data_IF_899258341097
#
_entry.id   IF_899258341097
#
_cell.length_a   1.000
_cell.length_b   1.000
_cell.length_c   1.000
_cell.angle_alpha   90.00
_cell.angle_beta   90.00
_cell.angle_gamma   90.00
#
_symmetry.space_group_name_H-M   'P 1'
#
loop_
_entity.id
_entity.type
_entity.pdbx_description
1 polymer ?
#
# COMPACT_ATOMS: atom_id res chain seq x y z
N UNK A 1 -9.33 0.39 18.13
CA UNK A 1 -8.94 -0.50 16.59
C UNK A 1 -9.09 0.22 15.41
N UNK A 2 -8.19 0.43 14.52
CA UNK A 2 -8.35 1.06 13.58
C UNK A 2 -7.79 0.73 12.25
N UNK A 3 -8.16 0.80 11.12
CA UNK A 3 -6.72 0.91 10.36
C UNK A 3 -6.50 2.31 9.93
N UNK A 4 -5.10 2.21 9.74
CA UNK A 4 -4.29 3.61 8.95
C UNK A 4 -3.21 3.30 8.07
N UNK A 5 -3.21 4.20 6.67
CA UNK A 5 -2.47 4.01 5.94
C UNK A 5 -0.95 4.73 6.45
N UNK A 6 -0.07 4.28 5.99
CA UNK A 6 1.48 5.00 6.67
C UNK A 6 2.24 4.91 5.46
N UNK A 7 3.11 5.77 4.90
CA UNK A 7 4.01 5.95 3.95
C UNK A 7 5.66 5.89 4.33
N UNK A 8 6.14 5.11 3.44
CA UNK A 8 7.87 5.83 3.40
C UNK A 8 8.34 6.04 1.77
N UNK A 9 8.69 7.16 2.72
CA UNK A 9 9.82 8.12 1.14
C UNK A 9 11.26 7.89 1.72
N UNK A 10 12.57 7.91 0.66
CA UNK A 10 13.97 8.29 0.89
C UNK A 10 14.14 9.60 1.61
N UNK A 11 14.60 9.20 2.77
CA UNK A 11 15.22 9.89 3.76
C UNK A 11 15.88 11.45 3.31
N UNK A 12 16.33 11.47 2.30
CA UNK A 12 16.98 12.47 1.36
C UNK A 12 16.10 13.61 0.50
N UNK A 13 15.10 12.91 0.67
CA UNK A 13 14.14 13.80 -0.08
C UNK A 13 13.91 15.46 0.43
N UNK A 14 13.42 16.21 -0.06
CA UNK A 14 13.54 17.76 -0.09
C UNK A 14 11.47 17.83 0.59
N UNK A 15 11.98 17.74 2.25
CA UNK A 15 10.72 18.09 2.84
C UNK A 15 9.77 18.95 2.74
N UNK A 16 10.45 19.96 2.37
CA UNK A 16 9.81 21.20 2.01
C UNK A 16 8.77 20.43 1.09
N UNK A 17 9.46 20.53 0.01
CA UNK A 17 8.86 20.14 -1.33
C UNK A 17 7.40 19.12 -1.20
N UNK A 18 8.13 17.71 -0.33
CA UNK A 18 7.13 17.14 0.28
C UNK A 18 5.99 17.47 0.44
N UNK A 19 6.20 17.83 1.50
CA UNK A 19 4.49 18.88 2.33
C UNK A 19 3.57 19.80 1.35
N UNK A 20 4.85 20.01 0.28
CA UNK A 20 3.73 20.95 -0.41
C UNK A 20 3.09 19.99 -1.77
N UNK A 21 3.89 19.11 -1.79
CA UNK A 21 2.89 18.23 -2.38
C UNK A 21 1.53 17.25 -1.83
N UNK A 22 1.80 16.97 -0.92
CA UNK A 22 1.11 16.18 0.21
C UNK A 22 -0.27 17.05 0.84
N UNK A 23 0.57 18.35 0.88
CA UNK A 23 -0.57 19.73 1.16
C UNK A 23 -1.58 19.84 0.00
N UNK A 24 -1.01 19.71 -1.45
CA UNK A 24 -1.79 20.07 -2.83
C UNK A 24 -2.87 18.60 -2.93
N UNK A 25 -2.70 17.56 -2.19
CA UNK A 25 -3.88 16.33 -2.18
C UNK A 25 -4.75 16.34 -0.88
N UNK A 26 -4.82 17.67 -0.17
CA UNK A 26 -4.85 16.90 1.03
C UNK A 26 -4.83 16.39 2.18
N UNK A 27 -3.32 16.02 1.98
CA UNK A 27 -2.58 15.19 2.66
C UNK A 27 -1.71 15.76 3.93
N UNK A 28 -1.65 14.89 4.80
CA UNK A 28 -0.33 15.48 6.09
C UNK A 28 1.04 15.30 5.88
N UNK A 29 1.20 15.02 6.64
CA UNK A 29 2.78 14.68 6.89
C UNK A 29 3.33 14.58 8.20
N UNK A 30 2.88 13.98 9.07
CA UNK A 30 3.29 13.06 10.38
C UNK A 30 4.26 12.07 10.13
N UNK A 31 5.50 12.42 10.96
CA UNK A 31 6.70 11.39 11.01
C UNK A 31 6.43 10.54 11.96
N UNK A 32 6.44 8.81 12.30
CA UNK A 32 5.99 8.33 12.94
C UNK A 32 7.67 7.65 12.89
N UNK A 33 8.39 7.71 13.96
CA UNK A 33 9.37 7.38 14.66
C UNK A 33 8.92 5.82 15.81
N UNK A 34 9.10 4.61 14.87
CA UNK A 34 8.53 3.33 15.14
C UNK A 34 10.09 2.84 14.91
N UNK A 35 10.46 2.26 16.30
CA UNK A 35 12.09 1.71 15.93
C UNK A 35 11.76 0.23 15.14
N UNK A 36 10.42 -0.57 15.73
CA UNK A 36 10.27 -1.49 15.33
C UNK A 36 10.19 -1.89 13.93
N UNK A 37 9.53 -0.73 12.88
CA UNK A 37 9.24 -0.62 11.70
C UNK A 37 10.81 -0.06 11.01
N UNK A 38 11.59 1.07 11.37
CA UNK A 38 12.56 1.23 11.32
C UNK A 38 13.47 0.08 10.87
N UNK A 39 13.51 -0.80 11.82
CA UNK A 39 14.47 -2.11 11.97
C UNK A 39 14.26 -2.96 10.73
N UNK A 40 12.69 -3.02 10.26
CA UNK A 40 12.30 -3.46 9.16
C UNK A 40 12.42 -3.08 7.62
N UNK A 41 12.50 -1.71 7.74
CA UNK A 41 12.38 -0.95 6.58
C UNK A 41 13.60 -0.23 6.38
N UNK A 42 14.84 -0.72 6.41
CA UNK A 42 16.38 0.53 6.81
C UNK A 42 15.95 1.88 7.22
N UNK A 43 16.76 2.28 7.93
CA UNK A 43 17.28 3.77 8.60
C UNK A 43 17.48 4.90 6.94
N UNK A 44 17.01 4.34 5.73
CA UNK A 44 17.11 4.88 4.51
C UNK A 44 15.84 5.50 4.21
N UNK A 45 14.22 5.44 4.63
CA UNK A 45 13.50 6.20 4.94
C UNK A 45 12.82 6.95 5.79
N UNK A 46 12.29 7.92 5.41
CA UNK A 46 11.14 9.03 6.63
C UNK A 46 9.93 7.29 6.76
N UNK A 47 9.65 7.30 7.66
CA UNK A 47 8.10 6.82 8.05
C UNK A 47 7.04 7.61 8.01
N UNK A 48 5.92 7.69 7.91
CA UNK A 48 4.82 8.76 8.26
C UNK A 48 3.65 8.64 7.97
N UNK A 49 2.97 9.00 8.47
CA UNK A 49 1.16 9.31 7.90
C UNK A 49 1.14 10.30 7.25
N UNK A 50 0.46 9.95 6.06
CA UNK A 50 -0.12 10.99 4.91
C UNK A 50 -1.20 11.67 5.33
N UNK A 51 -2.19 11.05 6.14
CA UNK A 51 -3.71 10.97 6.29
C UNK A 51 -4.28 11.86 7.15
N UNK A 52 -4.44 12.87 7.29
CA UNK A 52 -5.48 14.08 8.41
C UNK A 52 -6.55 13.36 9.26
N UNK A 53 -7.15 12.74 8.54
CA UNK A 53 -8.26 12.08 9.55
C UNK A 53 -7.70 11.01 10.87
N UNK A 54 -9.22 10.72 11.11
CA UNK A 54 -8.74 10.02 12.66
C UNK A 54 -8.72 8.30 12.23
N UNK A 55 -8.98 8.19 11.48
CA UNK A 55 -8.47 6.55 10.66
C UNK A 55 -9.08 6.42 9.49
N UNK A 56 -8.54 5.24 8.88
CA UNK A 56 -8.29 5.28 7.14
C UNK A 56 -9.42 4.09 7.44
N UNK A 57 -10.12 3.48 8.22
CA UNK A 57 -11.17 2.47 8.25
C UNK A 57 -12.04 2.43 7.07
N UNK A 58 -12.37 3.41 6.34
CA UNK A 58 -13.07 3.55 4.75
C UNK A 58 -12.51 3.39 3.90
N UNK A 59 -11.20 3.17 3.98
CA UNK A 59 -9.88 3.35 2.59
C UNK A 59 -10.70 2.49 1.44
N UNK A 60 -10.53 2.18 0.18
CA UNK A 60 -10.28 1.26 -0.64
C UNK A 60 -9.12 0.64 -0.53
N UNK A 61 -8.35 0.93 0.18
CA UNK A 61 -7.22 0.41 -0.05
C UNK A 61 -7.28 -1.21 1.14
N UNK A 62 -6.72 -2.07 -0.24
CA UNK A 62 -6.64 -3.65 0.45
C UNK A 62 -8.22 -3.89 0.55
N UNK A 63 -9.57 -3.31 0.03
CA UNK A 63 -10.52 -3.42 -0.08
C UNK A 63 -11.33 -4.93 -0.42
N UNK A 64 -10.54 -5.34 -1.48
CA UNK A 64 -11.18 -6.83 -1.81
C UNK A 64 -10.32 -7.49 -0.84
N UNK A 65 -8.92 -7.23 -0.41
CA UNK A 65 -8.67 -8.49 0.57
C UNK A 65 -9.16 -8.53 1.77
N UNK A 66 -9.84 -7.52 2.18
CA UNK A 66 -10.96 -7.43 3.86
C UNK A 66 -11.91 -8.44 3.07
N UNK A 67 -12.47 -7.85 2.07
CA UNK A 67 -13.67 -8.93 1.77
C UNK A 67 -13.41 -10.12 1.09
N UNK A 68 -11.93 -10.70 0.93
CA UNK A 68 -11.54 -11.68 0.47
C UNK A 68 -10.68 -12.24 1.71
N UNK A 69 -10.83 -12.01 2.86
CA UNK A 69 -10.10 -12.68 4.14
C UNK A 69 -10.85 -13.62 4.81
N UNK A 70 -12.32 -13.04 5.00
CA UNK A 70 -14.02 -13.51 5.27
C UNK A 70 -13.93 -14.64 4.17
N UNK A 71 -13.47 -14.89 2.79
CA UNK A 71 -13.90 -16.17 1.83
C UNK A 71 -12.40 -17.25 1.45
N UNK A 72 -11.23 -16.47 1.15
CA UNK A 72 -9.93 -16.82 1.17
C UNK A 72 -9.30 -17.39 1.97
N UNK A 73 -9.27 -17.49 3.97
CA UNK A 73 -9.12 -17.73 4.67
C UNK A 73 -9.48 -19.54 4.10
N UNK A 74 -10.99 -19.51 4.18
CA UNK A 74 -11.89 -20.86 3.83
C UNK A 74 -11.33 -21.67 2.60
N UNK A 75 -10.37 -21.15 1.58
CA UNK A 75 -9.65 -21.35 0.30
C UNK A 75 -8.62 -21.95 0.97
N UNK A 76 -7.39 -21.27 1.53
CA UNK A 76 -6.17 -21.04 1.26
C UNK A 76 -5.91 -22.24 2.74
N UNK A 77 -7.04 -22.59 3.56
CA UNK A 77 -7.33 -23.51 4.58
C UNK A 77 -7.34 -24.97 3.91
N UNK A 78 -8.13 -24.57 2.96
CA UNK A 78 -8.92 -25.63 2.09
C UNK A 78 -7.84 -26.76 0.87
N UNK A 79 -6.63 -25.77 0.60
CA UNK A 79 -5.37 -25.77 -0.12
C UNK A 79 -4.23 -26.41 0.81
N UNK A 80 -4.44 -25.79 1.87
CA UNK A 80 -3.18 -26.53 2.63
C UNK A 80 -3.51 -27.99 3.26
N UNK A 81 -5.12 -28.23 3.73
CA UNK A 81 -5.88 -29.22 3.90
C UNK A 81 -5.74 -30.04 2.70
N UNK A 82 -5.22 -29.67 1.55
CA UNK A 82 -4.98 -30.36 0.25
C UNK A 82 -3.78 -30.35 0.45
N UNK A 83 -2.82 -30.87 0.96
CA UNK A 83 -1.24 -30.94 1.15
C UNK A 83 -0.77 -29.70 -0.15
N UNK A 84 -0.89 -28.89 -0.17
CA UNK A 84 -0.16 -28.06 -1.30
C UNK A 84 1.11 -27.33 -0.29
N UNK A 85 2.37 -27.55 -1.14
CA UNK A 85 3.29 -26.62 -0.50
C UNK A 85 2.91 -24.79 -0.51
N UNK A 86 3.82 -24.30 0.43
CA UNK A 86 3.88 -22.87 0.36
C UNK A 86 4.15 -22.01 -1.04
N UNK A 87 4.97 -22.51 -1.99
CA UNK A 87 5.48 -22.57 -3.20
C UNK A 87 4.46 -22.11 -4.18
N UNK A 88 3.45 -23.51 -3.88
CA UNK A 88 2.34 -24.02 -5.04
C UNK A 88 0.78 -22.81 -4.58
N UNK A 89 1.13 -22.30 -3.15
CA UNK A 89 -0.13 -21.45 -3.07
C UNK A 89 0.56 -20.00 -3.51
N UNK A 90 1.74 -19.61 -3.46
CA UNK A 90 2.41 -18.41 -3.84
C UNK A 90 2.28 -17.99 -5.40
N UNK A 91 2.55 -19.71 -6.33
CA UNK A 91 2.73 -19.87 -7.44
C UNK A 91 1.12 -19.05 -8.48
N UNK A 92 -0.06 -20.18 -7.57
CA UNK A 92 -1.34 -20.04 -7.62
C UNK A 92 -1.88 -18.50 -7.50
N UNK A 93 -1.65 -17.78 -6.21
CA UNK A 93 -1.53 -16.31 -6.20
C UNK A 93 -1.30 -15.53 -7.26
N UNK A 94 0.37 -15.38 -7.75
CA UNK A 94 1.01 -15.35 -8.90
C UNK A 94 0.27 -15.54 -10.09
N UNK A 95 0.04 -16.44 -10.52
CA UNK A 95 -1.17 -17.20 -11.69
C UNK A 95 -2.13 -16.56 -11.65
N UNK A 96 -3.13 -16.41 -10.90
CA UNK A 96 -4.11 -15.71 -10.88
C UNK A 96 -4.43 -14.12 -10.82
N UNK A 97 -3.18 -13.41 -10.02
CA UNK A 97 -3.00 -11.83 -10.50
C UNK A 97 -2.90 -11.58 -12.03
N UNK A 98 -2.36 -12.05 -12.46
CA UNK A 98 -2.11 -12.50 -14.22
C UNK A 98 -3.27 -12.64 -14.86
N UNK A 99 -4.00 -13.64 -14.18
CA UNK A 99 -5.20 -13.71 -14.96
C UNK A 99 -6.24 -12.73 -15.22
N UNK A 100 -6.03 -12.15 -14.30
CA UNK A 100 -7.08 -11.04 -13.87
C UNK A 100 -6.21 -9.55 -14.10
N UNK A 101 -5.48 -9.23 -14.39
CA UNK A 101 -5.02 -8.45 -15.31
C UNK A 101 -5.59 -8.41 -16.56
N UNK A 102 -5.71 -9.14 -17.35
CA UNK A 102 -6.34 -9.20 -18.71
C UNK A 102 -7.95 -8.99 -19.08
N UNK A 103 -8.39 -8.55 -17.85
CA UNK A 103 -9.94 -8.48 -17.64
C UNK A 103 -9.81 -7.50 -16.84
N UNK A 104 -10.05 -5.63 -17.50
CA UNK A 104 -11.26 -4.81 -17.81
C UNK A 104 -10.56 -3.06 -17.51
N UNK A 105 -10.31 -2.96 -19.16
CA UNK A 105 -10.38 -1.51 -19.20
C UNK A 105 -11.70 -1.33 -19.27
N UNK A 106 -12.27 0.22 -18.13
CA UNK A 106 -13.54 0.89 -19.36
C UNK A 106 -13.14 2.40 -18.13
N UNK A 107 -13.46 3.13 -19.23
CA UNK A 107 -13.00 4.62 -18.95
C UNK A 107 -14.34 5.32 -18.34
N UNK A 108 -14.14 6.48 -17.55
CA UNK A 108 -14.93 7.78 -17.69
C UNK A 108 -14.26 8.69 -16.89
N UNK A 109 -14.55 9.93 -17.28
CA UNK A 109 -13.83 11.47 -17.17
C UNK A 109 -14.54 12.26 -15.49
N UNK A 110 -13.27 13.28 -14.94
CA UNK A 110 -13.71 14.26 -14.70
C UNK A 110 -14.64 14.49 -13.33
N UNK A 111 -13.83 14.93 -12.23
CA UNK A 111 -13.92 15.78 -10.82
C UNK A 111 -14.52 14.81 -9.68
N UNK A 112 -14.21 13.06 -9.93
CA UNK A 112 -14.53 12.08 -9.02
C UNK A 112 -13.68 11.24 -9.04
N UNK A 113 -12.23 10.82 -8.23
CA UNK A 113 -11.64 10.07 -8.47
C UNK A 113 -11.80 9.24 -7.56
N UNK A 114 -11.31 7.29 -7.95
CA UNK A 114 -11.34 6.65 -6.62
C UNK A 114 -10.61 6.87 -5.63
N UNK A 115 -10.34 6.72 -4.46
CA UNK A 115 -9.17 6.72 -3.87
C UNK A 115 -8.27 6.07 -4.29
N UNK A 116 -8.35 5.01 -5.25
CA UNK A 116 -7.43 4.03 -5.66
C UNK A 116 -6.78 5.13 -6.65
N UNK A 117 -7.52 5.57 -7.18
CA UNK A 117 -6.81 6.75 -8.22
C UNK A 117 -6.08 7.52 -7.73
N UNK A 118 -6.82 8.29 -6.61
CA UNK A 118 -5.80 9.58 -5.66
C UNK A 118 -4.40 9.00 -5.74
N UNK A 119 -4.26 7.63 -4.84
CA UNK A 119 -3.24 7.11 -4.59
C UNK A 119 -2.36 6.80 -5.62
N UNK A 120 -2.62 6.50 -6.83
CA UNK A 120 -1.56 6.45 -7.85
C UNK A 120 -1.12 7.66 -8.45
N UNK A 121 -1.88 8.68 -8.68
CA UNK A 121 -1.81 9.91 -9.20
C UNK A 121 -1.37 10.79 -8.15
N UNK A 122 -1.05 10.15 -6.70
CA UNK A 122 0.18 10.75 -5.75
C UNK A 122 1.31 10.74 -6.16
N UNK A 123 1.45 9.35 -6.40
CA UNK A 123 2.93 8.18 -6.09
C UNK A 123 3.30 8.95 -7.59
N UNK A 124 2.55 9.03 -8.46
CA UNK A 124 3.30 9.41 -10.12
C UNK A 124 3.43 10.80 -9.89
N UNK A 125 2.66 11.71 -9.09
CA UNK A 125 3.31 13.21 -9.04
C UNK A 125 4.53 12.84 -8.19
N UNK A 126 4.67 12.32 -7.34
CA UNK A 126 6.44 12.22 -6.55
C UNK A 126 7.31 12.06 -7.54
N UNK A 127 6.98 11.04 -8.60
CA UNK A 127 8.11 10.37 -9.90
C UNK A 127 8.39 11.55 -10.77
N UNK A 128 7.33 11.85 -11.28
CA UNK A 128 7.08 13.25 -12.59
C UNK A 128 7.63 14.68 -12.20
N UNK A 129 7.78 15.13 -10.80
CA UNK A 129 8.67 16.20 -10.08
C UNK A 129 9.72 15.87 -9.86
N UNK A 130 10.38 14.65 -9.80
CA UNK A 130 11.97 13.80 -9.29
C UNK A 130 11.97 14.25 -7.91
N UNK A 131 10.98 14.19 -7.07
CA UNK A 131 11.57 14.54 -6.16
C UNK A 131 11.40 13.01 -4.98
N UNK A 132 11.14 11.96 -5.70
CA UNK A 132 11.90 11.19 -5.22
C UNK A 132 11.83 9.45 -6.46
N UNK A 133 12.49 8.60 -6.55
CA UNK A 133 12.45 7.47 -7.30
C UNK A 133 11.37 6.25 -6.21
N UNK A 134 11.31 6.38 -5.44
CA UNK A 134 10.64 5.81 -4.77
C UNK A 134 9.48 5.86 -3.49
N UNK A 135 8.70 5.50 -3.75
CA UNK A 135 7.20 5.62 -2.65
C UNK A 135 6.60 4.36 -2.05
N UNK A 136 6.54 4.27 -0.77
CA UNK A 136 5.81 3.34 0.20
C UNK A 136 4.67 3.01 0.67
N UNK A 137 3.90 2.41 0.03
CA UNK A 137 2.68 2.49 1.13
C UNK A 137 2.09 1.25 2.09
N UNK A 138 1.45 1.27 2.99
CA UNK A 138 1.47 0.13 4.30
C UNK A 138 0.35 0.82 4.77
N UNK A 139 -0.81 -0.53 4.90
CA UNK A 139 -1.62 -0.53 5.52
C UNK A 139 -1.55 -1.82 6.97
N UNK A 140 -2.11 -1.16 7.87
CA UNK A 140 -2.15 -1.94 8.77
C UNK A 140 -3.27 -1.77 10.07
N UNK A 141 -3.93 -2.61 10.69
CA UNK A 141 -4.67 -2.39 11.72
C UNK A 141 -3.94 -2.70 12.99
N UNK A 142 -4.37 -1.43 13.66
CA UNK A 142 -3.61 -0.69 14.04
C UNK A 142 -4.67 -0.59 16.00
N UNK A 143 -4.49 -2.05 16.90
CA UNK A 143 -5.08 -1.93 18.17
C UNK A 143 -4.97 -1.20 18.97
N UNK A 144 -3.52 -0.14 19.12
CA UNK A 144 -3.65 1.31 20.26
C UNK A 144 -2.91 1.97 19.36
N UNK A 145 -1.42 2.11 19.58
CA UNK A 145 -0.91 3.54 19.31
C UNK A 145 -0.15 3.21 17.43
N UNK A 146 0.04 4.18 16.90
CA UNK A 146 0.99 3.97 15.71
C UNK A 146 2.25 3.46 15.88
N UNK A 147 2.97 3.50 17.40
CA UNK A 147 4.28 3.09 17.61
C UNK A 147 4.22 1.74 18.42
N UNK A 148 2.96 1.13 18.29
CA UNK A 148 2.80 -0.37 18.36
C UNK A 148 3.93 -1.47 17.55
N UNK A 149 4.10 -2.42 18.10
CA UNK A 149 4.95 -3.44 17.44
C UNK A 149 4.25 -3.81 16.69
N UNK A 150 4.77 -4.41 15.72
CA UNK A 150 4.36 -5.75 14.43
C UNK A 150 5.24 -5.72 13.11
N UNK A 151 5.03 -6.82 12.78
CA UNK A 151 6.09 -7.71 12.21
C UNK A 151 5.12 -7.55 10.42
N UNK A 152 6.26 -7.21 9.28
CA UNK A 152 5.51 -6.62 8.48
C UNK A 152 6.22 -8.51 7.67
N UNK A 153 4.86 -8.89 6.82
CA UNK A 153 4.60 -10.06 6.13
C UNK A 153 5.74 -9.99 4.70
N UNK A 154 5.95 -8.74 4.16
CA UNK A 154 6.79 -8.64 3.81
C UNK A 154 6.74 -7.00 2.54
N UNK A 155 7.94 -6.94 1.97
CA UNK A 155 8.30 -5.72 1.25
C UNK A 155 8.80 -6.00 -0.31
N UNK A 156 7.82 -5.44 -0.81
CA UNK A 156 6.95 -5.99 -2.31
C UNK A 156 7.63 -4.43 -3.00
N UNK A 157 8.62 -4.52 -4.14
CA UNK A 157 8.93 -3.49 -4.74
C UNK A 157 7.89 -3.54 -6.38
N UNK A 158 7.31 -2.58 -6.45
CA UNK A 158 6.46 -2.46 -7.60
C UNK A 158 6.91 -1.35 -8.68
N UNK A 159 7.16 -1.64 -10.15
CA UNK A 159 7.35 -1.07 -11.20
C UNK A 159 5.75 -0.05 -11.47
N UNK A 160 5.87 1.16 -11.48
CA UNK A 160 4.64 1.69 -11.67
C UNK A 160 4.57 2.34 -12.72
N UNK A 161 4.79 2.18 -13.13
CA UNK A 161 4.55 2.25 -15.37
C UNK A 161 3.66 1.27 -15.77
N UNK A 162 2.94 0.28 -14.30
CA UNK A 162 2.70 -1.38 -14.41
C UNK A 162 1.39 -1.30 -13.93
N UNK A 163 1.11 -0.06 -12.85
CA UNK A 163 0.02 -0.08 -12.15
C UNK A 163 -1.26 -0.24 -12.36
N UNK A 164 -2.03 -1.07 -12.38
CA UNK A 164 -4.08 -0.82 -12.52
C UNK A 164 -4.65 -0.53 -11.36
N UNK A 165 -5.48 0.45 -11.54
CA UNK A 165 -5.87 1.35 -10.54
C UNK A 165 -6.67 0.33 -9.16
N UNK A 166 -6.90 -1.10 -9.96
CA UNK A 166 -7.23 -2.54 -9.12
C UNK A 166 -6.40 -2.93 -8.21
N UNK A 167 -5.03 -2.72 -8.47
CA UNK A 167 -3.93 -2.94 -7.45
C UNK A 167 -3.69 -2.35 -6.48
N UNK A 168 -4.09 -0.76 -5.84
CA UNK A 168 -4.41 -0.78 -4.85
C UNK A 168 -5.34 -1.27 -3.47
N UNK A 169 -7.05 -1.71 -4.62
CA UNK A 169 -7.96 -2.86 -3.77
C UNK A 169 -7.44 -4.10 -2.81
N UNK A 170 -6.39 -4.33 -3.77
CA UNK A 170 -5.67 -5.84 -3.35
C UNK A 170 -4.42 -5.34 -2.74
N UNK A 171 -4.32 -4.33 -2.35
CA UNK A 171 -2.79 -4.62 -1.05
C UNK A 171 -3.18 -5.20 -0.30
N UNK A 172 -2.35 -6.02 0.40
CA UNK A 172 -2.29 -6.82 2.14
C UNK A 172 -1.98 -6.21 3.14
N UNK A 173 -3.12 -6.42 4.26
CA UNK A 173 -2.18 -5.90 5.28
C UNK A 173 -1.01 -6.22 5.59
N UNK A 174 -0.19 -5.76 6.41
CA UNK A 174 1.26 -5.67 6.70
C UNK A 174 2.55 -5.80 5.95
N UNK A 175 2.38 -5.54 4.39
CA UNK A 175 2.95 -5.77 3.26
C UNK A 175 3.14 -4.10 2.72
N UNK A 176 4.76 -3.98 3.12
CA UNK A 176 5.33 -2.54 2.75
C UNK A 176 5.18 -2.90 0.81
N UNK A 177 4.28 -2.07 0.23
CA UNK A 177 4.58 -2.05 -1.24
C UNK A 177 5.53 -0.61 -1.78
N UNK A 178 6.92 -0.79 -1.62
CA UNK A 178 7.83 0.42 -2.40
C UNK A 178 7.64 0.36 -4.59
N UNK A 179 6.78 1.24 -4.40
CA UNK A 179 6.77 1.61 -5.93
C UNK A 179 7.80 2.33 -6.05
N UNK A 180 8.38 2.09 -7.35
CA UNK A 180 9.43 2.64 -8.32
C UNK A 180 9.43 3.60 -9.28
N UNK A 181 10.13 4.31 -9.60
CA UNK A 181 10.36 5.26 -11.06
C UNK A 181 10.63 4.03 -12.56
#
# INVERSE_FOLDING_TARGET
MCYYITATIPNHVNLIKTHEVLQNYNLGFEEIINPNILSQTSNRYFYFRPTTNNCDCETALGKRNRAKNTSHQSTISKLEKKGWSKTKIDRWLSEKVRSEFNQKTNTSKESNLSETEFWHQLILKFFSINLCNEFGLLIHWYEGSLKEEFKLKNILKINSNHLSNSFFEEMENEILYLFQK
#
